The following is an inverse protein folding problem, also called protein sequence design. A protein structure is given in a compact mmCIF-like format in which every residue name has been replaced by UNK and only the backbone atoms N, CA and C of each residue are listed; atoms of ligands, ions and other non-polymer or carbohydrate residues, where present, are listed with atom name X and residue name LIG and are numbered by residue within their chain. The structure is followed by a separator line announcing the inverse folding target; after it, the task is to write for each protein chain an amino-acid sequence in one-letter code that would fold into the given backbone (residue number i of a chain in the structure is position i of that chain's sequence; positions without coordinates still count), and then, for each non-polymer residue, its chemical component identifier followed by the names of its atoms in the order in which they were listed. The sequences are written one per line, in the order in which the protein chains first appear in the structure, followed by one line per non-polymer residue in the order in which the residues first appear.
data_IF_574249538958
#
_entry.id   IF_574249538958
#
_cell.length_a   1.000
_cell.length_b   1.000
_cell.length_c   1.000
_cell.angle_alpha   90.00
_cell.angle_beta   90.00
_cell.angle_gamma   90.00
#
_symmetry.space_group_name_H-M   'P 1'
#
loop_
_entity.id
_entity.type
_entity.pdbx_description
1 polymer ?
#
# COMPACT_ATOMS: atom_id res chain seq x y z
N UNK A 1 20.43 24.39 -34.07
CA UNK A 1 19.92 24.85 -33.10
C UNK A 1 18.72 24.46 -32.74
N UNK A 2 18.28 23.54 -31.99
CA UNK A 2 17.41 23.08 -30.75
C UNK A 2 17.59 21.70 -30.33
N UNK A 3 17.78 22.20 -29.07
CA UNK A 3 18.42 20.87 -28.23
C UNK A 3 16.94 19.79 -27.62
N UNK A 4 16.04 18.86 -27.90
CA UNK A 4 15.36 18.04 -27.13
C UNK A 4 16.19 17.77 -25.96
N UNK A 5 15.49 18.36 -24.81
CA UNK A 5 15.97 17.95 -23.62
C UNK A 5 15.26 16.71 -23.05
N UNK A 6 15.95 15.46 -22.84
CA UNK A 6 15.79 14.52 -22.32
C UNK A 6 15.43 14.97 -20.73
N UNK A 7 14.15 14.96 -20.53
CA UNK A 7 13.51 15.02 -19.18
C UNK A 7 13.56 13.43 -18.15
N UNK A 8 14.76 13.94 -17.72
CA UNK A 8 15.31 12.61 -17.21
C UNK A 8 14.38 12.32 -16.24
N UNK A 9 14.28 11.21 -15.98
CA UNK A 9 12.80 10.32 -14.76
C UNK A 9 13.70 10.67 -13.46
N UNK A 10 12.84 11.58 -13.29
CA UNK A 10 12.31 12.03 -11.31
C UNK A 10 11.94 10.90 -10.66
N UNK A 11 12.98 10.43 -9.61
CA UNK A 11 12.57 9.41 -9.17
C UNK A 11 11.53 9.21 -8.31
N UNK A 12 10.59 8.19 -9.23
CA UNK A 12 9.18 8.00 -8.79
C UNK A 12 9.26 7.80 -7.10
N UNK A 13 8.74 8.70 -6.69
CA UNK A 13 7.99 9.12 -4.81
C UNK A 13 7.13 8.50 -5.03
N UNK A 14 7.41 7.38 -4.66
CA UNK A 14 6.31 5.84 -4.40
C UNK A 14 5.27 6.71 -3.78
N UNK A 15 4.32 6.88 -4.87
CA UNK A 15 2.80 7.51 -4.06
C UNK A 15 2.17 7.22 -2.84
N UNK A 16 2.49 7.73 -2.08
CA UNK A 16 1.47 7.56 -0.65
C UNK A 16 -0.11 7.22 -0.87
N UNK A 17 -0.09 5.81 -1.34
CA UNK A 17 -1.75 5.36 -1.33
C UNK A 17 -2.37 4.59 -0.14
N UNK A 18 -3.32 5.62 0.65
CA UNK A 18 -4.01 5.72 1.71
C UNK A 18 -5.47 4.62 1.15
N UNK A 19 -5.90 4.07 2.19
CA UNK A 19 -7.12 3.00 1.74
C UNK A 19 -8.15 3.99 1.37
N UNK A 20 -8.09 4.66 0.04
CA UNK A 20 -9.12 5.73 -0.73
C UNK A 20 -10.38 5.04 -0.54
N UNK A 21 -10.90 3.78 0.53
CA UNK A 21 -12.17 3.34 0.42
C UNK A 21 -13.15 4.06 1.74
N UNK A 22 -13.87 4.42 1.59
CA UNK A 22 -15.28 4.96 1.90
C UNK A 22 -15.39 3.66 2.83
N UNK A 23 -14.85 3.78 3.64
CA UNK A 23 -14.74 2.22 4.44
C UNK A 23 -15.76 1.74 5.10
N UNK A 24 -16.98 2.10 4.56
CA UNK A 24 -17.95 1.98 5.50
C UNK A 24 -18.51 0.02 5.26
N UNK A 25 -18.04 0.13 4.07
CA UNK A 25 -19.15 -0.99 3.41
C UNK A 25 -18.09 -2.54 3.12
N UNK A 26 -16.82 -2.49 3.66
CA UNK A 26 -16.40 -3.57 4.06
C UNK A 26 -15.46 -3.45 5.22
N UNK A 27 -15.88 -4.91 6.26
CA UNK A 27 -14.81 -4.97 7.23
C UNK A 27 -13.66 -5.54 7.00
N UNK A 28 -12.34 -4.45 6.66
CA UNK A 28 -11.69 -4.97 6.53
C UNK A 28 -10.94 -5.30 8.08
N UNK A 29 -11.43 -6.43 8.88
CA UNK A 29 -10.77 -7.04 9.73
C UNK A 29 -9.54 -6.65 10.48
N UNK A 30 -8.19 -6.58 9.22
CA UNK A 30 -6.85 -6.11 9.16
C UNK A 30 -6.21 -5.77 8.14
N UNK A 31 -5.96 -4.61 8.16
CA UNK A 31 -5.42 -3.63 7.12
C UNK A 31 -3.71 -4.08 7.51
N UNK A 32 -3.26 -4.09 6.12
CA UNK A 32 -1.88 -4.37 6.06
C UNK A 32 -0.95 -3.04 5.79
N UNK A 33 -0.02 -2.72 6.55
CA UNK A 33 0.87 -1.14 5.72
C UNK A 33 2.48 -1.83 6.31
N UNK A 34 2.64 -1.70 4.73
CA UNK A 34 4.84 -1.74 4.56
C UNK A 34 5.28 -0.93 5.25
N UNK A 35 5.92 -1.08 5.95
CA UNK A 35 7.54 -0.16 6.29
C UNK A 35 8.69 -0.43 5.88
N UNK A 36 8.91 0.55 5.78
CA UNK A 36 10.60 0.31 4.41
C UNK A 36 12.25 1.14 4.89
N UNK A 37 12.93 1.33 4.86
CA UNK A 37 13.72 2.33 4.95
C UNK A 37 13.91 3.19 4.01
N UNK A 38 14.17 4.27 3.59
CA UNK A 38 14.31 5.37 2.61
C UNK A 38 15.68 5.84 2.05
N UNK A 39 16.63 5.13 2.96
CA UNK A 39 18.26 5.55 2.70
C UNK A 39 18.65 4.31 1.51
N UNK A 40 18.48 4.45 0.77
CA UNK A 40 19.63 3.79 -0.30
C UNK A 40 21.26 3.35 -0.05
N UNK A 41 21.67 4.46 0.61
CA UNK A 41 23.23 3.77 0.67
C UNK A 41 23.69 2.57 0.91
N UNK A 42 22.88 1.69 2.02
CA UNK A 42 22.68 0.45 2.90
C UNK A 42 21.72 -0.06 3.62
N UNK A 43 21.16 -0.78 2.77
CA UNK A 43 20.10 -1.59 2.77
C UNK A 43 19.93 -3.08 3.54
N UNK A 44 20.58 -2.53 5.20
CA UNK A 44 20.53 -3.46 5.67
C UNK A 44 19.23 -4.33 6.62
N UNK A 45 18.99 -5.22 6.78
CA UNK A 45 17.97 -6.06 7.20
C UNK A 45 16.99 -5.67 8.23
N UNK A 46 15.93 -4.64 7.90
CA UNK A 46 14.82 -3.76 8.84
C UNK A 46 14.56 -5.06 9.46
N UNK A 47 14.51 -5.27 10.98
CA UNK A 47 14.60 -6.26 12.24
C UNK A 47 12.73 -5.66 12.57
N UNK A 48 12.05 -6.74 12.52
CA UNK A 48 10.81 -6.17 13.03
C UNK A 48 10.65 -5.51 14.54
N UNK A 49 11.59 -5.82 15.61
CA UNK A 49 11.73 -5.46 16.65
C UNK A 49 11.76 -3.89 16.74
N UNK A 50 12.74 -3.81 16.11
CA UNK A 50 13.09 -1.86 16.08
C UNK A 50 11.30 -1.02 14.90
N UNK A 51 11.25 -1.53 14.40
CA UNK A 51 9.29 -1.45 14.18
C UNK A 51 8.89 -1.00 15.32
N UNK A 52 8.56 -2.22 15.66
CA UNK A 52 7.79 -2.72 17.03
C UNK A 52 7.98 -1.80 17.86
N UNK A 53 9.25 -1.05 18.48
CA UNK A 53 9.90 0.18 19.72
C UNK A 53 9.34 1.08 19.15
N UNK A 54 9.46 1.71 17.74
CA UNK A 54 9.20 3.16 17.55
C UNK A 54 7.65 3.27 17.40
N UNK A 55 6.69 1.96 16.81
CA UNK A 55 5.53 2.37 16.47
C UNK A 55 4.57 2.34 17.85
N UNK A 56 5.08 1.72 18.99
CA UNK A 56 4.76 1.56 20.31
C UNK A 56 5.15 2.89 21.26
N UNK A 57 6.44 2.99 21.06
CA UNK A 57 7.20 4.24 21.70
C UNK A 57 6.89 5.82 21.72
N UNK A 58 6.96 5.96 20.31
CA UNK A 58 6.75 6.74 19.47
C UNK A 58 5.29 7.37 18.87
N UNK A 59 4.99 6.25 18.78
CA UNK A 59 3.70 6.46 17.26
C UNK A 59 2.18 6.58 18.48
N UNK A 60 3.08 5.79 19.48
CA UNK A 60 1.61 4.73 20.83
C UNK A 60 0.54 4.29 19.19
N UNK A 61 0.96 3.37 18.92
CA UNK A 61 0.08 2.64 17.81
C UNK A 61 -0.73 1.31 18.73
N UNK A 62 -1.50 1.29 19.41
CA UNK A 62 -1.81 0.19 20.44
C UNK A 62 -2.35 -0.90 19.94
N UNK A 63 -3.64 -1.00 18.90
CA UNK A 63 -4.14 -1.72 17.79
C UNK A 63 -3.30 -2.75 16.70
N UNK A 64 -2.42 -3.10 17.15
CA UNK A 64 -1.70 -4.19 16.43
C UNK A 64 -1.67 -5.49 16.38
N UNK A 65 -2.12 -5.88 15.20
CA UNK A 65 -2.35 -7.37 15.24
C UNK A 65 -1.07 -8.44 15.54
N UNK A 66 0.00 -7.94 14.34
CA UNK A 66 1.27 -8.80 14.62
C UNK A 66 2.40 -7.60 13.24
N UNK A 67 3.72 -7.95 13.60
CA UNK A 67 4.63 -7.33 13.21
C UNK A 67 5.45 -8.87 12.36
N UNK A 68 5.76 -8.47 11.22
CA UNK A 68 6.78 -9.39 10.37
C UNK A 68 7.25 -8.79 9.17
N UNK A 69 8.28 -9.55 9.13
CA UNK A 69 9.41 -9.14 8.02
C UNK A 69 9.09 -9.85 6.80
N UNK A 70 8.93 -8.81 5.76
CA UNK A 70 8.64 -9.54 4.15
C UNK A 70 9.82 -8.91 3.56
N UNK A 71 10.80 -9.05 3.82
CA UNK A 71 11.95 -8.64 2.90
C UNK A 71 12.81 -8.51 3.68
N UNK A 72 14.37 -7.24 2.67
CA UNK A 72 15.66 -7.64 3.62
C UNK A 72 15.11 -5.76 3.71
N UNK A 73 14.54 -4.98 3.57
CA UNK A 73 14.30 -3.49 4.05
C UNK A 73 12.86 -3.28 4.54
N UNK A 74 12.06 -4.59 4.55
CA UNK A 74 10.53 -4.31 4.82
C UNK A 74 10.13 -4.73 5.59
N UNK A 75 9.10 -4.49 6.51
CA UNK A 75 8.57 -4.89 7.67
C UNK A 75 7.17 -4.63 7.30
N UNK A 76 6.01 -6.02 7.05
CA UNK A 76 5.00 -5.75 7.18
C UNK A 76 4.03 -5.64 8.87
N UNK A 77 3.52 -4.78 8.62
CA UNK A 77 2.70 -4.03 10.07
C UNK A 77 1.19 -4.73 9.73
N UNK A 78 0.60 -5.45 10.61
CA UNK A 78 -0.80 -5.83 10.35
C UNK A 78 -1.80 -5.33 11.64
N UNK A 79 -2.66 -3.62 10.66
CA UNK A 79 -3.70 -3.63 12.03
C UNK A 79 -4.97 -4.00 12.17
N UNK A 80 -5.42 -4.01 12.97
CA UNK A 80 -6.89 -4.08 13.44
C UNK A 80 -8.09 -3.10 13.17
N UNK A 81 -7.20 -1.89 12.74
CA UNK A 81 -8.36 -0.82 12.33
C UNK A 81 -7.62 0.22 10.54
N UNK A 82 -8.87 0.58 10.28
CA UNK A 82 -8.36 1.63 8.95
C UNK A 82 -7.87 2.84 9.57
N UNK A 83 -8.59 3.39 10.55
CA UNK A 83 -7.98 4.42 10.93
C UNK A 83 -6.73 4.62 11.33
N UNK A 84 -6.32 3.62 12.33
CA UNK A 84 -4.86 3.55 12.47
C UNK A 84 -3.56 3.09 11.55
N UNK A 85 -3.98 2.63 10.16
CA UNK A 85 -3.34 2.17 9.18
C UNK A 85 -3.33 3.43 8.50
N UNK A 86 -4.45 4.44 8.21
CA UNK A 86 -3.49 5.60 7.76
C UNK A 86 -3.12 6.68 8.60
N UNK A 87 -3.63 6.62 9.76
CA UNK A 87 -2.54 7.28 10.85
C UNK A 87 -0.94 7.09 10.55
N UNK A 88 -1.05 5.80 10.53
CA UNK A 88 0.61 5.59 10.41
C UNK A 88 0.76 5.78 9.36
N UNK A 89 0.59 5.86 8.03
CA UNK A 89 0.66 6.20 6.67
C UNK A 89 1.43 7.28 6.92
N UNK A 90 0.25 8.19 7.06
CA UNK A 90 0.47 9.80 7.42
C UNK A 90 1.27 10.29 8.23
N UNK A 91 2.04 9.64 9.18
CA UNK A 91 2.59 10.07 10.49
C UNK A 91 4.03 10.34 9.65
N UNK A 92 4.04 11.68 10.53
CA UNK A 92 5.43 12.70 10.16
C UNK A 92 6.75 12.10 10.50
N UNK A 93 6.86 11.23 11.74
CA UNK A 93 7.49 10.92 13.04
C UNK A 93 8.62 9.38 12.58
N UNK A 94 7.94 9.11 11.43
CA UNK A 94 8.47 8.18 10.75
C UNK A 94 10.11 8.51 9.44
N UNK A 95 9.82 9.87 9.35
CA UNK A 95 10.87 10.27 8.62
C UNK A 95 12.06 10.60 9.54
N UNK A 96 11.83 10.91 10.75
CA UNK A 96 12.87 10.90 11.65
C UNK A 96 14.06 9.63 11.44
N UNK A 97 13.15 8.53 11.49
CA UNK A 97 14.18 7.39 11.98
C UNK A 97 14.28 6.92 10.15
N UNK A 98 14.72 7.63 9.14
CA UNK A 98 14.63 7.20 8.22
C UNK A 98 13.62 5.97 7.34
N UNK A 99 12.38 6.09 7.68
CA UNK A 99 11.18 5.04 7.68
C UNK A 99 10.20 5.57 6.77
N UNK A 100 9.85 4.96 5.61
CA UNK A 100 8.54 4.95 4.94
C UNK A 100 7.31 4.20 5.35
N UNK A 101 5.79 4.77 5.91
CA UNK A 101 5.04 3.64 5.51
C UNK A 101 4.23 3.96 4.53
N UNK A 102 3.60 3.19 4.06
CA UNK A 102 2.56 3.01 2.78
C UNK A 102 1.88 1.64 2.58
N UNK A 103 1.08 1.62 2.32
CA UNK A 103 -0.43 0.46 2.17
C UNK A 103 -0.19 0.04 0.20
N UNK A 104 0.42 -1.22 0.94
CA UNK A 104 0.69 -1.94 -0.86
C UNK A 104 -0.69 -1.81 -1.91
N UNK A 105 -0.23 -1.23 -2.91
CA UNK A 105 -1.68 -1.45 -4.16
C UNK A 105 -2.38 -2.44 -4.72
N UNK A 106 -1.08 -3.85 -4.46
CA UNK A 106 -1.70 -5.00 -5.02
C UNK A 106 -2.98 -5.65 -3.42
N UNK A 107 -2.96 -5.15 -2.57
CA UNK A 107 -3.37 -5.20 -1.72
C UNK A 107 -4.99 -4.82 -1.94
N UNK A 108 -5.40 -3.53 -2.33
CA UNK A 108 -6.43 -2.35 -2.28
C UNK A 108 -7.07 -2.62 -3.60
N UNK A 109 -6.19 -3.11 -4.53
CA UNK A 109 -6.92 -3.35 -5.87
C UNK A 109 -5.88 -4.41 -7.04
N UNK A 110 -6.76 -5.20 -7.62
CA UNK A 110 -6.17 -6.32 -8.89
C UNK A 110 -6.61 -5.60 -9.66
N UNK A 111 -5.81 -5.60 -11.46
CA UNK A 111 -6.15 -5.23 -12.41
C UNK A 111 -5.61 -5.98 -13.33
N UNK A 112 -6.97 -6.77 -14.11
CA UNK A 112 -6.15 -7.71 -15.14
C UNK A 112 -6.95 -7.15 -16.50
N UNK A 113 -6.41 -7.99 -17.29
CA UNK A 113 -7.04 -7.69 -18.31
C UNK A 113 -7.61 -8.83 -19.00
N UNK A 114 -8.90 -8.60 -19.58
CA UNK A 114 -9.53 -9.81 -19.91
C UNK A 114 -9.22 -9.75 -21.42
N UNK A 115 -9.13 -11.39 -21.92
CA UNK A 115 -9.27 -11.43 -23.81
C UNK A 115 -9.62 -12.30 -24.54
N UNK A 116 -9.50 -12.53 -25.90
CA UNK A 116 -10.41 -13.45 -26.15
C UNK A 116 -11.87 -13.49 -26.02
N UNK A 117 -12.79 -12.31 -25.85
CA UNK A 117 -13.94 -12.15 -25.40
C UNK A 117 -14.28 -11.89 -26.84
N UNK A 118 -15.87 -12.56 -27.06
CA UNK A 118 -16.44 -12.41 -28.23
C UNK A 118 -16.85 -11.15 -28.19
N UNK A 119 -17.02 -10.77 -29.48
CA UNK A 119 -18.01 -8.84 -29.88
C UNK A 119 -19.17 -8.94 -29.80
N UNK A 120 -20.09 -10.08 -29.71
CA UNK A 120 -21.33 -10.25 -29.34
C UNK A 120 -22.09 -9.96 -27.65
N UNK A 121 -20.68 -9.60 -27.09
CA UNK A 121 -21.20 -9.09 -25.38
C UNK A 121 -20.50 -8.02 -25.20
N UNK A 122 -21.41 -7.09 -25.11
CA UNK A 122 -21.08 -5.30 -24.75
C UNK A 122 -20.98 -5.39 -23.38
N UNK A 123 -20.64 -4.40 -22.88
CA UNK A 123 -19.92 -3.91 -21.21
C UNK A 123 -20.86 -4.47 -20.27
N UNK A 124 -22.10 -3.59 -20.73
CA UNK A 124 -23.31 -3.75 -19.34
C UNK A 124 -23.45 -5.02 -19.52
N UNK A 125 -23.58 -6.30 -20.25
CA UNK A 125 -23.73 -7.87 -20.38
C UNK A 125 -22.37 -8.31 -19.24
N UNK A 126 -21.61 -8.02 -19.93
CA UNK A 126 -20.31 -8.41 -18.68
C UNK A 126 -20.29 -8.18 -17.26
N UNK A 127 -20.36 -6.77 -17.34
CA UNK A 127 -20.77 -6.36 -15.57
C UNK A 127 -21.94 -7.06 -14.98
N UNK A 128 -23.14 -7.48 -15.65
CA UNK A 128 -24.30 -8.09 -15.22
C UNK A 128 -23.87 -9.23 -14.70
N UNK A 129 -23.19 -9.83 -15.73
CA UNK A 129 -22.97 -11.80 -15.54
C UNK A 129 -21.52 -12.24 -14.94
N UNK A 130 -20.50 -10.69 -15.06
CA UNK A 130 -19.11 -11.24 -13.91
C UNK A 130 -19.45 -11.53 -12.40
N UNK A 131 -19.21 -12.30 -12.46
CA UNK A 131 -19.13 -12.63 -10.51
C UNK A 131 -17.53 -13.01 -10.14
N UNK A 132 -17.10 -12.48 -9.15
CA UNK A 132 -15.64 -11.74 -8.35
C UNK A 132 -16.15 -11.90 -6.48
N UNK A 133 -15.32 -12.89 -6.13
CA UNK A 133 -15.11 -12.54 -4.58
C UNK A 133 -14.59 -11.46 -4.00
N UNK A 134 -14.30 -10.18 -5.01
CA UNK A 134 -14.13 -8.97 -4.44
C UNK A 134 -14.66 -7.83 -5.45
N UNK A 135 -15.24 -6.60 -5.34
CA UNK A 135 -16.05 -5.69 -5.83
C UNK A 135 -15.19 -5.41 -7.17
N UNK A 136 -16.32 -5.44 -7.93
CA UNK A 136 -15.77 -4.75 -9.05
C UNK A 136 -15.69 -3.35 -9.56
N UNK A 137 -14.70 -2.36 -9.61
CA UNK A 137 -14.66 -0.82 -9.62
C UNK A 137 -14.62 -0.94 -11.08
N UNK A 138 -15.32 0.06 -11.79
CA UNK A 138 -15.23 0.82 -13.00
C UNK A 138 -14.19 1.88 -12.88
N UNK A 139 -13.16 1.67 -14.03
CA UNK A 139 -11.98 3.33 -14.13
C UNK A 139 -13.17 4.12 -15.61
#
# INVERSE_FOLDING_TARGET
MDTGTITTNSSATREVKLFNINCNSYDFQNCCVYVEKTNDQNISRLHPMVVADILHQKLKINNIKQIKSIGRNRVKVILKSILDANNLVNNSHLKEDNLKAYIPNHLLEIKGLIRDVDTKYNIDYLKKHMSSSSPIIDF
#
